data_IF_485442302123
#
_entry.id   IF_485442302123
#
_cell.length_a   1.000
_cell.length_b   1.000
_cell.length_c   1.000
_cell.angle_alpha   90.00
_cell.angle_beta   90.00
_cell.angle_gamma   90.00
#
_symmetry.space_group_name_H-M   'P 1'
#
loop_
_entity.id
_entity.type
_entity.pdbx_description
1 polymer ?
#
# COMPACT_ATOMS: atom_id res chain seq x y z
N UNK A 1 -43.06 -37.34 43.80
CA UNK A 1 -42.27 -37.07 45.51
C UNK A 1 -40.93 -37.78 45.02
N UNK A 2 -40.18 -37.61 44.40
CA UNK A 2 -38.94 -37.43 45.77
C UNK A 2 -38.24 -36.07 45.86
N UNK A 3 -38.14 -35.27 46.40
CA UNK A 3 -37.80 -34.42 47.10
C UNK A 3 -36.01 -34.88 47.49
N UNK A 4 -35.44 -33.86 47.16
CA UNK A 4 -34.41 -32.72 48.00
C UNK A 4 -32.73 -33.07 47.25
N UNK A 5 -32.31 -31.46 47.37
CA UNK A 5 -31.22 -30.57 47.60
C UNK A 5 -30.85 -29.82 46.29
N UNK A 6 -31.46 -28.73 46.11
CA UNK A 6 -31.15 -27.29 47.03
C UNK A 6 -29.60 -27.35 46.34
N UNK A 7 -29.63 -26.26 45.82
CA UNK A 7 -28.61 -24.77 46.16
C UNK A 7 -29.32 -24.07 45.05
N UNK A 8 -30.19 -22.89 44.96
CA UNK A 8 -29.73 -21.46 43.92
C UNK A 8 -28.51 -20.38 44.08
N UNK A 9 -28.26 -20.01 43.86
CA UNK A 9 -28.80 -18.42 43.62
C UNK A 9 -28.50 -18.13 41.85
N UNK A 10 -29.82 -17.12 41.68
CA UNK A 10 -29.76 -16.20 40.32
C UNK A 10 -28.80 -14.91 40.08
N UNK A 11 -28.57 -14.65 38.77
CA UNK A 11 -28.40 -13.38 38.28
C UNK A 11 -27.23 -12.33 38.52
N UNK A 12 -26.56 -11.94 37.63
CA UNK A 12 -25.67 -10.85 37.56
C UNK A 12 -25.27 -10.35 36.18
N UNK A 13 -26.05 -9.48 35.90
CA UNK A 13 -26.46 -8.05 36.40
C UNK A 13 -25.05 -6.91 35.18
N UNK A 14 -25.65 -6.62 34.42
CA UNK A 14 -24.74 -5.64 33.83
C UNK A 14 -23.68 -4.80 34.91
N UNK A 15 -22.90 -4.73 33.94
CA UNK A 15 -21.75 -3.68 34.67
C UNK A 15 -21.93 -2.40 34.24
N UNK A 16 -22.98 -1.25 34.21
CA UNK A 16 -22.88 -0.45 33.89
C UNK A 16 -21.61 0.36 35.36
N UNK A 17 -20.40 1.55 34.80
CA UNK A 17 -19.65 1.87 35.27
C UNK A 17 -19.78 3.29 35.40
N UNK A 18 -20.45 3.74 36.69
CA UNK A 18 -20.84 4.86 37.45
C UNK A 18 -19.26 5.66 37.27
N UNK A 19 -19.32 6.91 36.68
CA UNK A 19 -18.23 8.17 37.10
C UNK A 19 -19.02 8.86 38.23
N UNK A 20 -18.25 9.22 39.30
CA UNK A 20 -18.34 9.44 40.39
C UNK A 20 -18.62 11.20 39.81
N UNK A 21 -19.83 12.20 39.99
CA UNK A 21 -19.31 13.58 39.79
C UNK A 21 -18.97 14.17 40.89
N UNK A 22 -17.98 14.25 41.54
CA UNK A 22 -17.67 15.22 42.62
C UNK A 22 -16.04 15.18 42.50
N UNK A 23 -15.20 15.79 42.21
CA UNK A 23 -13.96 16.12 42.44
C UNK A 23 -13.12 17.45 41.66
N UNK A 24 -12.78 18.18 42.31
CA UNK A 24 -12.14 19.62 41.65
C UNK A 24 -10.94 19.64 42.11
N UNK A 25 -9.95 19.23 40.77
CA UNK A 25 -8.90 19.49 41.48
C UNK A 25 -7.75 19.43 40.37
N UNK A 26 -7.51 20.31 39.42
CA UNK A 26 -6.02 20.15 38.98
C UNK A 26 -4.66 19.00 38.74
N UNK A 27 -5.48 19.42 36.89
CA UNK A 27 -4.38 18.29 36.65
C UNK A 27 -3.05 19.25 35.04
N UNK A 28 -2.14 19.43 35.85
CA UNK A 28 -1.31 19.74 34.70
C UNK A 28 -0.41 18.61 34.24
N UNK A 29 -0.09 18.56 32.94
CA UNK A 29 0.74 17.28 32.53
C UNK A 29 0.71 15.76 32.47
N UNK A 30 0.80 15.47 30.92
CA UNK A 30 1.26 14.23 30.23
C UNK A 30 0.58 12.87 30.31
N UNK A 31 0.13 12.50 29.47
CA UNK A 31 0.12 10.43 29.38
C UNK A 31 -1.48 10.43 29.09
N UNK A 32 -1.81 10.91 27.95
CA UNK A 32 -3.51 10.89 27.12
C UNK A 32 -3.07 9.74 26.43
N UNK A 33 -3.44 8.40 26.79
CA UNK A 33 -3.80 7.53 25.61
C UNK A 33 -4.65 7.81 24.63
N UNK A 34 -4.44 8.67 23.45
CA UNK A 34 -4.98 9.02 22.33
C UNK A 34 -5.87 8.12 21.85
N UNK A 35 -7.20 8.11 22.12
CA UNK A 35 -8.25 7.50 21.13
C UNK A 35 -8.29 8.31 20.16
N UNK A 36 -8.59 7.54 18.73
CA UNK A 36 -9.22 8.40 17.55
C UNK A 36 -11.01 8.95 17.69
N UNK A 37 -10.13 10.21 18.12
CA UNK A 37 -11.14 11.16 18.16
C UNK A 37 -11.46 11.84 17.16
N UNK A 38 -12.46 13.24 16.83
CA UNK A 38 -12.33 13.88 15.83
C UNK A 38 -12.77 15.43 16.55
N UNK A 39 -11.73 16.24 16.00
CA UNK A 39 -11.84 17.48 16.39
C UNK A 39 -12.87 18.31 16.11
N UNK A 40 -14.11 19.55 16.37
CA UNK A 40 -15.05 19.85 16.21
C UNK A 40 -15.10 20.03 14.81
N UNK A 41 -13.99 20.34 13.85
CA UNK A 41 -14.09 20.53 12.50
C UNK A 41 -13.99 19.50 11.95
N UNK A 42 -14.43 18.03 12.33
CA UNK A 42 -14.51 16.76 12.08
C UNK A 42 -12.94 16.12 11.40
N UNK A 43 -12.18 16.61 11.83
CA UNK A 43 -11.08 16.10 11.41
C UNK A 43 -10.32 15.35 12.53
N UNK A 44 -9.68 13.94 12.12
CA UNK A 44 -9.18 12.93 13.20
C UNK A 44 -7.80 13.98 13.93
N UNK A 45 -8.18 13.73 15.56
CA UNK A 45 -7.59 14.58 16.51
C UNK A 45 -6.07 13.81 16.49
N UNK A 46 -5.56 12.86 15.85
CA UNK A 46 -4.15 13.12 16.01
C UNK A 46 -3.10 14.03 14.52
N UNK A 47 -3.94 14.67 14.04
CA UNK A 47 -3.97 15.24 12.85
C UNK A 47 -2.88 16.42 13.29
N UNK A 48 -1.69 17.31 12.91
CA UNK A 48 -0.97 18.55 13.03
C UNK A 48 -1.48 19.74 12.73
N UNK A 49 -1.58 20.30 13.89
CA UNK A 49 -1.82 21.70 13.93
C UNK A 49 -1.20 22.58 13.08
N UNK A 50 -0.60 23.76 12.44
CA UNK A 50 -0.20 24.67 11.85
C UNK A 50 0.87 25.02 12.45
N UNK A 51 0.83 24.84 13.79
CA UNK A 51 2.06 25.49 14.79
C UNK A 51 2.88 24.33 14.90
N UNK A 52 2.28 22.69 14.37
CA UNK A 52 3.17 21.81 15.07
C UNK A 52 3.71 21.53 13.59
N UNK A 53 3.45 21.73 12.52
CA UNK A 53 3.57 21.83 11.21
C UNK A 53 5.03 22.41 10.69
N UNK A 54 5.03 24.06 11.83
CA UNK A 54 6.16 24.80 11.55
C UNK A 54 7.29 24.02 12.29
N UNK A 55 7.25 22.76 13.20
CA UNK A 55 8.61 22.43 13.82
C UNK A 55 8.75 21.24 12.93
N UNK A 56 9.79 20.64 13.31
CA UNK A 56 10.62 19.08 13.06
C UNK A 56 9.10 18.50 13.95
N UNK A 57 8.75 17.33 12.90
CA UNK A 57 8.08 16.38 13.49
C UNK A 57 8.32 14.91 12.68
N UNK A 58 8.85 14.00 13.67
CA UNK A 58 9.39 13.01 13.25
C UNK A 58 9.53 11.65 14.86
N UNK A 59 8.21 11.26 14.70
CA UNK A 59 8.24 10.61 15.95
C UNK A 59 9.15 8.88 15.91
N UNK A 60 9.52 8.22 16.99
CA UNK A 60 10.16 7.13 16.41
C UNK A 60 9.43 6.05 15.41
N UNK A 61 10.14 5.38 15.01
CA UNK A 61 9.53 4.09 13.55
C UNK A 61 8.75 3.35 14.72
N UNK A 62 7.30 2.46 14.43
CA UNK A 62 7.14 1.68 15.02
C UNK A 62 6.80 0.40 13.97
N UNK A 63 7.37 -0.96 14.61
CA UNK A 63 6.99 -2.16 14.00
C UNK A 63 5.07 -2.76 13.49
N UNK A 64 4.81 -2.67 12.50
CA UNK A 64 3.57 -2.71 12.35
C UNK A 64 3.37 -3.55 12.53
N UNK A 65 4.38 -5.11 11.67
CA UNK A 65 4.33 -6.63 11.87
C UNK A 65 5.77 -7.14 12.28
N UNK A 66 5.38 -7.54 13.04
CA UNK A 66 6.74 -8.39 13.80
C UNK A 66 6.81 -9.76 13.00
N UNK A 67 7.79 -9.98 12.78
CA UNK A 67 8.26 -11.50 12.54
C UNK A 67 8.61 -12.34 13.08
N UNK A 68 9.57 -11.90 14.36
CA UNK A 68 9.61 -12.67 15.86
C UNK A 68 8.83 -13.43 16.23
N UNK A 69 7.74 -12.73 16.14
CA UNK A 69 6.57 -13.73 17.00
C UNK A 69 5.57 -14.65 16.05
N UNK A 70 5.75 -14.93 14.96
CA UNK A 70 4.81 -15.53 14.27
C UNK A 70 5.04 -15.73 12.80
N UNK A 71 3.79 -15.14 12.08
CA UNK A 71 4.48 -15.56 10.50
C UNK A 71 5.43 -14.23 10.21
N UNK A 72 6.17 -15.00 8.85
CA UNK A 72 7.12 -14.23 8.24
C UNK A 72 6.10 -13.04 7.23
N UNK A 73 6.63 -11.69 7.69
CA UNK A 73 5.85 -10.76 6.88
C UNK A 73 6.59 -10.01 5.88
N UNK A 74 5.84 -10.00 4.70
CA UNK A 74 6.39 -8.65 3.02
C UNK A 74 5.14 -8.33 2.78
N UNK A 75 5.57 -7.77 1.78
CA UNK A 75 4.85 -6.59 0.92
C UNK A 75 3.80 -6.17 1.97
N UNK A 76 4.49 -4.66 1.70
CA UNK A 76 3.55 -3.63 2.48
C UNK A 76 2.63 -2.64 1.71
N UNK A 77 1.54 -2.90 2.52
CA UNK A 77 0.76 -1.47 1.00
C UNK A 77 0.42 -0.73 2.51
N UNK A 78 -0.30 0.82 2.45
CA UNK A 78 -1.15 1.60 3.40
C UNK A 78 -2.02 2.67 2.71
N UNK A 79 -3.16 2.40 3.16
CA UNK A 79 -3.99 3.49 3.09
C UNK A 79 -4.40 4.19 4.42
N UNK A 80 -4.84 5.64 4.36
CA UNK A 80 -5.69 6.52 5.19
C UNK A 80 -7.48 6.56 4.26
N UNK A 81 -8.15 6.13 5.60
CA UNK A 81 -9.51 5.72 5.35
C UNK A 81 -10.55 7.60 5.07
N UNK A 82 -11.41 7.30 4.67
CA UNK A 82 -12.17 8.53 5.00
C UNK A 82 -12.48 9.07 6.21
N UNK A 83 -12.00 8.32 7.30
CA UNK A 83 -12.43 8.76 9.14
C UNK A 83 -10.91 9.00 9.19
N UNK A 84 -9.50 8.76 8.61
CA UNK A 84 -8.45 9.10 9.25
C UNK A 84 -7.55 7.90 9.95
N UNK A 85 -8.77 6.54 9.36
CA UNK A 85 -8.04 5.49 9.98
C UNK A 85 -6.57 5.05 8.95
N UNK A 86 -5.36 4.96 9.42
CA UNK A 86 -4.64 4.15 8.51
C UNK A 86 -4.86 2.36 8.51
N UNK A 87 -4.67 2.39 7.48
CA UNK A 87 -4.61 0.94 7.42
C UNK A 87 -3.58 0.30 6.44
N UNK A 88 -2.97 -1.07 7.21
CA UNK A 88 -1.73 -1.60 6.34
C UNK A 88 -2.04 -2.79 6.30
N UNK A 89 -1.67 -3.28 5.22
CA UNK A 89 -1.74 -4.98 4.54
C UNK A 89 -0.45 -5.19 4.04
N UNK A 90 -0.18 -6.91 4.49
CA UNK A 90 1.04 -7.27 3.92
C UNK A 90 0.87 -8.71 4.09
N UNK A 91 1.62 -9.47 3.21
CA UNK A 91 1.94 -10.53 3.20
C UNK A 91 2.36 -11.56 4.32
N UNK A 92 1.30 -13.01 5.37
CA UNK A 92 1.37 -13.51 6.11
C UNK A 92 1.76 -15.09 5.77
N UNK A 93 3.59 -14.79 5.80
CA UNK A 93 3.70 -16.82 4.87
C UNK A 93 4.01 -17.11 5.44
N UNK A 94 3.42 -17.07 7.45
CA UNK A 94 3.91 -18.41 8.06
C UNK A 94 5.30 -18.54 8.01
N UNK A 95 5.80 -20.28 7.67
CA UNK A 95 7.40 -20.28 7.94
C UNK A 95 8.50 -20.18 6.77
N UNK A 96 7.61 -19.44 5.31
CA UNK A 96 8.45 -19.67 4.20
C UNK A 96 8.18 -18.25 3.63
N UNK A 97 9.43 -17.70 3.22
CA UNK A 97 9.78 -16.78 2.44
C UNK A 97 9.83 -16.71 0.71
N UNK A 98 9.58 -17.99 0.48
CA UNK A 98 8.98 -18.30 -0.91
C UNK A 98 7.76 -17.19 -1.60
N UNK A 99 7.79 -16.84 -2.61
CA UNK A 99 6.07 -16.39 -3.12
C UNK A 99 5.21 -17.36 -3.30
N UNK A 100 3.85 -16.47 -3.01
CA UNK A 100 2.94 -17.31 -3.68
C UNK A 100 2.94 -18.18 -5.28
N UNK A 101 2.25 -19.35 -5.31
CA UNK A 101 2.25 -20.05 -6.54
C UNK A 101 3.69 -20.83 -6.87
N UNK A 102 4.23 -20.72 -5.41
CA UNK A 102 6.08 -21.25 -6.07
C UNK A 102 5.99 -22.94 -5.22
N UNK A 103 6.72 -23.55 -5.18
CA UNK A 103 6.66 -24.74 -5.03
C UNK A 103 6.62 -25.10 -3.43
N UNK A 104 7.93 -24.18 -2.94
CA UNK A 104 8.41 -24.30 -1.45
C UNK A 104 7.24 -22.68 -0.71
N UNK A 105 6.66 -22.70 -1.45
CA UNK A 105 5.60 -21.42 -0.50
C UNK A 105 5.38 -22.59 0.68
N UNK A 106 4.59 -21.93 1.53
CA UNK A 106 3.21 -22.24 2.90
C UNK A 106 2.54 -21.93 2.67
N UNK A 107 1.10 -22.04 3.36
CA UNK A 107 0.42 -21.33 2.77
C UNK A 107 0.30 -19.22 3.42
N UNK A 108 0.06 -18.84 2.14
CA UNK A 108 -0.02 -16.84 2.68
C UNK A 108 -1.29 -16.22 2.91
N UNK A 109 -1.73 -15.76 3.55
CA UNK A 109 -2.70 -14.48 3.93
C UNK A 109 -2.23 -13.49 3.41
N UNK A 110 -3.59 -12.76 3.35
CA UNK A 110 -3.01 -11.23 3.14
C UNK A 110 -3.75 -10.62 4.63
N UNK A 111 -2.94 -10.23 5.64
CA UNK A 111 -3.04 -9.37 7.05
C UNK A 111 -3.32 -8.21 6.82
N UNK A 112 -4.25 -7.64 7.65
CA UNK A 112 -4.81 -5.98 7.34
C UNK A 112 -4.55 -5.98 9.17
N UNK A 113 -3.69 -4.68 9.16
CA UNK A 113 -3.86 -3.91 10.67
C UNK A 113 -4.27 -2.16 10.25
N UNK A 114 -4.75 -2.41 11.85
CA UNK A 114 -5.40 -0.49 11.34
C UNK A 114 -4.78 0.41 12.43
N UNK A 115 -4.54 1.64 12.43
CA UNK A 115 -4.23 2.69 13.52
C UNK A 115 -5.50 3.97 13.39
N UNK A 116 -5.79 4.46 14.87
CA UNK A 116 -6.95 5.43 14.58
C UNK A 116 -6.06 6.67 15.21
N UNK A 117 -4.85 6.51 15.70
CA UNK A 117 -3.98 7.31 16.40
C UNK A 117 -2.86 7.95 15.50
N UNK A 118 -2.92 8.16 14.26
CA UNK A 118 -1.72 8.16 13.30
C UNK A 118 -0.61 7.77 13.20
N UNK A 119 -0.77 6.52 13.64
CA UNK A 119 0.27 5.32 13.51
C UNK A 119 1.22 5.00 14.80
N UNK A 120 0.29 5.34 16.06
CA UNK A 120 1.24 5.31 16.87
C UNK A 120 1.09 3.90 17.74
N UNK A 121 -0.13 3.49 17.65
CA UNK A 121 -0.56 2.23 17.92
C UNK A 121 -1.31 1.18 16.85
N UNK A 122 -1.24 0.37 16.69
CA UNK A 122 -1.31 -0.65 15.69
C UNK A 122 -2.52 -2.16 16.49
N UNK A 123 -3.48 -1.95 16.21
CA UNK A 123 -4.70 -3.01 15.99
C UNK A 123 -4.52 -4.63 16.26
N UNK A 124 -5.06 -5.33 16.44
CA UNK A 124 -4.60 -7.12 16.15
C UNK A 124 -4.73 -6.94 15.00
N UNK A 125 -4.35 -7.81 14.56
CA UNK A 125 -3.96 -8.35 12.87
C UNK A 125 -5.49 -9.07 12.39
N UNK A 126 -6.39 -8.53 11.35
CA UNK A 126 -7.40 -9.18 10.92
C UNK A 126 -6.55 -10.11 9.43
N UNK A 127 -6.95 -11.41 9.20
CA UNK A 127 -6.33 -11.72 7.99
C UNK A 127 -8.24 -11.57 7.08
N UNK A 128 -8.06 -11.64 5.63
CA UNK A 128 -8.89 -11.36 4.95
C UNK A 128 -9.15 -12.77 4.33
N UNK A 129 -10.76 -13.11 4.69
CA UNK A 129 -10.96 -14.83 4.06
C UNK A 129 -11.32 -15.01 2.94
N UNK A 130 -11.51 -16.24 2.23
CA UNK A 130 -11.32 -17.47 3.41
C UNK A 130 -9.72 -17.39 3.46
N UNK A 131 -9.09 -17.97 5.07
CA UNK A 131 -8.25 -18.38 4.98
C UNK A 131 -7.31 -19.69 4.24
N UNK A 132 -6.00 -19.19 3.75
CA UNK A 132 -5.44 -20.56 2.96
C UNK A 132 -5.66 -21.84 3.68
N UNK A 133 -6.17 -23.19 3.60
CA UNK A 133 -5.60 -24.04 4.12
C UNK A 133 -4.63 -24.81 3.62
N UNK A 134 -3.98 -24.85 2.31
CA UNK A 134 -3.17 -25.12 1.31
C UNK A 134 -2.35 -24.03 0.63
N UNK A 135 -0.94 -24.35 0.05
CA UNK A 135 -0.58 -23.52 -0.87
C UNK A 135 -1.67 -23.14 -1.59
N UNK A 136 -2.15 -23.90 -2.25
CA UNK A 136 -2.78 -23.55 -3.70
C UNK A 136 -4.32 -22.39 -3.15
N UNK A 137 -4.60 -21.97 -1.73
CA UNK A 137 -5.33 -21.44 -1.47
C UNK A 137 -4.61 -19.63 -1.13
N UNK A 138 -3.48 -19.81 -1.37
CA UNK A 138 -2.86 -18.66 -0.69
C UNK A 138 -3.23 -17.06 -1.36
N UNK A 139 -3.20 -16.18 -0.72
CA UNK A 139 -3.43 -14.64 -1.10
C UNK A 139 -2.02 -13.79 -1.24
N UNK A 140 -0.80 -13.62 -1.48
CA UNK A 140 -0.01 -12.56 -1.47
C UNK A 140 0.14 -11.59 -2.51
N UNK A 141 0.86 -10.81 -2.01
CA UNK A 141 1.48 -9.18 -2.87
C UNK A 141 0.14 -8.38 -2.63
N UNK A 142 -0.47 -7.83 -1.84
CA UNK A 142 -1.46 -7.02 -1.83
C UNK A 142 -1.46 -5.63 -2.10
N UNK A 143 -2.10 -5.36 -3.25
CA UNK A 143 -2.33 -3.98 -3.57
C UNK A 143 -3.82 -2.92 -2.91
N UNK A 144 -3.97 -2.48 -1.94
CA UNK A 144 -4.58 -1.38 -1.68
C UNK A 144 -5.34 -0.02 -2.19
N UNK A 145 -6.78 0.25 -1.74
CA UNK A 145 -7.31 1.38 -2.45
C UNK A 145 -8.05 1.88 -1.27
N UNK A 146 -7.96 3.30 -1.29
CA UNK A 146 -9.05 4.10 0.17
C UNK A 146 -9.97 4.58 -0.95
N UNK A 147 -11.30 4.28 -1.29
CA UNK A 147 -12.13 4.65 -2.59
C UNK A 147 -12.73 6.37 -1.31
N UNK A 148 -13.27 7.51 -2.41
CA UNK A 148 -14.09 8.50 -1.88
C UNK A 148 -15.32 7.80 -1.52
N UNK A 149 -15.86 7.08 -1.35
CA UNK A 149 -17.03 6.76 -0.59
C UNK A 149 -16.66 5.54 1.14
N UNK A 150 -15.41 5.95 1.29
CA UNK A 150 -14.67 4.92 2.50
C UNK A 150 -15.17 3.16 2.61
N UNK A 151 -15.61 3.23 1.28
CA UNK A 151 -14.67 1.26 1.28
C UNK A 151 -13.39 1.02 0.77
N UNK A 152 -12.77 0.08 1.58
CA UNK A 152 -11.75 -0.28 1.32
C UNK A 152 -11.43 -1.67 -0.05
N UNK A 153 -10.81 -1.63 -1.19
CA UNK A 153 -10.51 -2.64 -2.11
C UNK A 153 -8.77 -3.25 -1.89
N UNK A 154 -9.05 -4.12 -1.77
CA UNK A 154 -7.22 -4.99 -1.57
C UNK A 154 -7.63 -6.06 -3.40
N UNK A 155 -6.55 -5.59 -4.00
CA UNK A 155 -6.02 -6.58 -4.53
C UNK A 155 -5.21 -7.80 -4.58
N UNK A 156 -4.93 -8.76 -5.08
CA UNK A 156 -3.96 -9.57 -4.75
C UNK A 156 -3.38 -10.65 -5.83
N UNK A 157 -2.27 -10.96 -5.70
CA UNK A 157 -2.02 -12.69 -6.92
C UNK A 157 -2.71 -13.33 -6.08
N UNK A 158 -2.88 -14.96 -6.76
CA UNK A 158 -3.35 -16.43 -6.39
C UNK A 158 -3.44 -17.01 -7.33
N UNK A 159 -3.56 -18.28 -6.86
CA UNK A 159 -2.76 -19.59 -7.72
C UNK A 159 -1.70 -19.95 -7.83
N UNK A 160 -1.08 -19.65 -9.28
CA UNK A 160 -0.05 -19.72 -9.76
C UNK A 160 0.90 -18.66 -9.64
N UNK A 161 0.08 -17.29 -9.60
CA UNK A 161 0.71 -16.08 -9.63
C UNK A 161 1.72 -15.92 -10.72
N UNK A 162 3.00 -15.69 -10.28
CA UNK A 162 4.09 -15.50 -10.81
C UNK A 162 4.95 -16.92 -11.36
N UNK A 163 4.79 -17.77 -10.49
CA UNK A 163 5.19 -19.52 -10.92
C UNK A 163 4.87 -19.71 -12.68
N UNK A 164 6.33 -20.61 -12.95
CA UNK A 164 6.21 -21.13 -14.42
C UNK A 164 5.66 -22.68 -14.39
N UNK A 165 4.36 -22.56 -13.71
CA UNK A 165 3.46 -23.96 -14.17
C UNK A 165 2.78 -23.68 -14.97
N UNK A 166 2.36 -24.11 -16.68
CA UNK A 166 1.26 -24.10 -17.30
C UNK A 166 0.28 -24.95 -17.30
N UNK A 167 -0.65 -24.85 -17.73
CA UNK A 167 -1.77 -25.85 -17.48
C UNK A 167 -2.09 -26.58 -16.38
N UNK A 168 -2.23 -26.04 -15.23
CA UNK A 168 -3.00 -26.88 -14.19
C UNK A 168 -4.24 -26.12 -13.69
N UNK A 169 -4.95 -26.88 -12.82
CA UNK A 169 -6.34 -26.23 -12.43
C UNK A 169 -5.94 -24.95 -11.21
N UNK A 170 -4.78 -24.73 -11.37
CA UNK A 170 -4.09 -23.50 -10.24
C UNK A 170 -4.01 -22.15 -10.80
N UNK A 171 -4.11 -22.44 -12.30
CA UNK A 171 -3.06 -21.23 -13.32
C UNK A 171 -3.48 -19.67 -12.77
N UNK A 172 -2.24 -18.75 -12.64
CA UNK A 172 -2.13 -17.17 -12.01
C UNK A 172 -3.65 -16.65 -12.17
N UNK A 173 -3.67 -16.02 -10.79
CA UNK A 173 -5.48 -15.83 -10.34
C UNK A 173 -4.94 -14.00 -10.29
N UNK A 174 -5.76 -13.21 -10.06
CA UNK A 174 -5.90 -11.64 -9.37
C UNK A 174 -7.09 -12.00 -8.63
N UNK A 175 -7.36 -11.73 -7.36
CA UNK A 175 -8.62 -11.77 -6.55
C UNK A 175 -8.71 -10.32 -5.97
N UNK A 176 -9.58 -9.77 -5.59
CA UNK A 176 -10.33 -8.90 -5.01
C UNK A 176 -11.26 -8.94 -3.34
N UNK A 177 -10.83 -8.35 -2.67
CA UNK A 177 -11.94 -8.07 -1.10
C UNK A 177 -12.19 -6.77 -1.70
N UNK A 178 -13.04 -6.38 -0.07
CA UNK A 178 -13.84 -5.04 0.30
C UNK A 178 -13.68 -5.25 1.33
N UNK A 179 -13.64 -4.15 2.00
CA UNK A 179 -14.05 -3.71 2.95
C UNK A 179 -14.73 -2.09 3.34
N UNK A 180 -16.34 -2.83 3.74
CA UNK A 180 -16.90 -1.43 3.92
C UNK A 180 -17.06 -0.58 5.21
N UNK A 181 -16.62 -1.32 6.17
CA UNK A 181 -16.71 -0.91 7.63
C UNK A 181 -15.35 -0.97 8.25
N UNK A 182 -14.36 0.37 7.38
CA UNK A 182 -13.27 0.93 8.01
C UNK A 182 -12.24 0.16 8.11
N UNK A 183 -11.66 -1.19 7.19
CA UNK A 183 -10.86 -2.25 7.51
C UNK A 183 -11.58 -3.07 8.64
N UNK A 184 -12.24 -2.96 8.66
CA UNK A 184 -12.59 -4.04 10.47
C UNK A 184 -13.02 -5.30 9.98
N UNK A 185 -13.38 -5.57 8.90
CA UNK A 185 -13.70 -6.76 8.23
C UNK A 185 -14.03 -6.82 6.71
N UNK A 186 -13.73 -7.78 6.31
CA UNK A 186 -13.59 -8.10 4.87
C UNK A 186 -14.06 -9.12 3.73
N UNK A 187 -15.17 -8.86 2.83
CA UNK A 187 -15.41 -9.56 1.50
C UNK A 187 -14.75 -10.99 1.48
N UNK A 188 -15.15 -12.15 0.95
CA UNK A 188 -14.52 -13.54 0.49
C UNK A 188 -13.91 -12.91 -0.77
N UNK A 189 -12.71 -13.09 -0.93
CA UNK A 189 -12.04 -12.92 -2.06
C UNK A 189 -12.67 -13.25 -3.19
N UNK A 190 -13.17 -12.81 -4.53
CA UNK A 190 -13.37 -13.11 -5.64
C UNK A 190 -12.31 -12.63 -6.81
N UNK A 191 -12.28 -13.57 -7.99
CA UNK A 191 -11.60 -13.47 -9.22
C UNK A 191 -11.83 -12.65 -9.97
N UNK A 192 -11.18 -11.70 -10.99
CA UNK A 192 -10.79 -10.72 -11.56
C UNK A 192 -10.46 -10.72 -12.41
N UNK A 193 -9.05 -11.74 -12.93
CA UNK A 193 -8.28 -12.17 -13.67
C UNK A 193 -8.75 -12.19 -15.29
N UNK A 194 -9.70 -12.33 -15.67
CA UNK A 194 -10.75 -12.84 -16.68
C UNK A 194 -10.68 -11.71 -17.57
N UNK A 195 -10.89 -10.08 -16.44
CA UNK A 195 -11.11 -8.81 -17.46
C UNK A 195 -9.54 -8.34 -18.34
N UNK A 196 -8.50 -9.03 -17.72
CA UNK A 196 -7.10 -9.08 -18.03
C UNK A 196 -7.25 -9.88 -19.17
N UNK A 197 -6.81 -11.20 -18.99
CA UNK A 197 -6.74 -12.46 -19.66
C UNK A 197 -7.84 -12.58 -20.89
N UNK A 198 -9.16 -12.42 -20.77
CA UNK A 198 -10.03 -12.28 -22.39
C UNK A 198 -9.54 -10.80 -22.84
N UNK A 199 -9.15 -9.95 -23.04
CA UNK A 199 -9.48 -8.52 -23.16
C UNK A 199 -7.88 -9.16 -24.49
N UNK A 200 -8.65 -8.94 -25.76
CA UNK A 200 -7.52 -8.94 -27.18
C UNK A 200 -6.45 -8.55 -27.53
N UNK A 201 -6.57 -7.56 -26.63
CA UNK A 201 -4.93 -6.59 -26.91
C UNK A 201 -3.98 -7.74 -26.08
N UNK A 202 -4.05 -7.65 -24.72
CA UNK A 202 -3.65 -9.02 -23.75
C UNK A 202 -3.24 -9.99 -24.36
N UNK A 203 -4.55 -10.75 -25.03
CA UNK A 203 -4.21 -12.01 -25.50
C UNK A 203 -3.33 -12.30 -26.66
N UNK A 204 -3.72 -11.01 -27.75
CA UNK A 204 -2.64 -10.91 -28.78
C UNK A 204 -1.04 -10.91 -28.70
N UNK A 205 -0.76 -10.06 -27.72
CA UNK A 205 0.75 -10.48 -27.01
C UNK A 205 0.79 -11.79 -26.43
N UNK A 206 0.16 -12.58 -25.95
CA UNK A 206 0.25 -13.65 -25.53
C UNK A 206 0.99 -13.92 -23.81
N UNK A 207 0.15 -13.02 -23.05
CA UNK A 207 -0.38 -12.55 -21.89
C UNK A 207 -1.19 -13.47 -21.22
N UNK A 208 -0.80 -14.33 -20.40
CA UNK A 208 -1.76 -15.09 -19.97
C UNK A 208 -1.73 -15.39 -18.61
N UNK A 209 -0.87 -14.58 -17.88
CA UNK A 209 -0.62 -14.85 -16.42
C UNK A 209 0.26 -13.38 -15.92
N UNK A 210 -0.22 -13.07 -14.51
CA UNK A 210 -0.08 -11.80 -13.91
C UNK A 210 -0.11 -11.47 -12.81
N UNK A 211 0.11 -9.90 -11.75
CA UNK A 211 -0.25 -10.08 -10.69
C UNK A 211 -0.55 -8.35 -10.63
N UNK A 212 -1.25 -7.74 -9.72
CA UNK A 212 -1.40 -6.85 -9.63
C UNK A 212 0.17 -6.12 -8.78
N UNK A 213 0.57 -5.35 -9.19
CA UNK A 213 1.74 -4.75 -8.35
C UNK A 213 1.55 -4.30 -7.13
N UNK A 214 2.48 -4.67 -5.86
CA UNK A 214 1.36 -4.71 -4.50
C UNK A 214 1.46 -3.40 -3.81
N UNK A 215 1.52 -2.86 -2.75
CA UNK A 215 1.54 -1.87 -2.38
C UNK A 215 0.23 -0.41 -2.21
N UNK A 216 0.54 1.14 -2.79
CA UNK A 216 -0.99 1.12 -2.39
C UNK A 216 -1.53 1.55 -4.22
N UNK A 217 -2.81 1.55 -4.51
CA UNK A 217 -2.86 1.71 -5.62
C UNK A 217 -3.34 3.34 -5.85
N UNK A 218 -3.76 3.78 -7.45
CA UNK A 218 -4.16 5.44 -7.35
C UNK A 218 -5.38 5.43 -7.18
N UNK A 219 -5.79 5.76 -6.14
CA UNK A 219 -7.29 6.30 -6.64
C UNK A 219 -7.59 7.87 -6.58
N UNK A 220 -7.86 8.02 -8.09
CA UNK A 220 -7.45 9.58 -8.56
C UNK A 220 -9.18 10.00 -7.90
N UNK A 221 -8.19 11.71 -7.04
CA UNK A 221 -8.65 12.56 -6.25
C UNK A 221 -10.08 12.77 -6.52
N UNK A 222 -9.93 13.69 -8.21
CA UNK A 222 -11.46 13.84 -8.92
C UNK A 222 -12.49 12.64 -9.48
N UNK A 223 -11.79 11.99 -9.52
CA UNK A 223 -13.09 11.56 -10.37
C UNK A 223 -13.64 10.06 -9.47
N UNK A 224 -12.57 9.76 -8.03
CA UNK A 224 -12.94 8.62 -7.28
C UNK A 224 -12.46 7.10 -8.48
N UNK A 225 -12.28 7.58 -9.26
CA UNK A 225 -11.62 5.57 -10.19
C UNK A 225 -10.19 5.29 -9.72
N UNK A 226 -10.07 4.09 -9.79
CA UNK A 226 -9.51 2.77 -9.05
C UNK A 226 -8.07 2.83 -10.30
N UNK A 227 -7.02 2.59 -9.89
CA UNK A 227 -6.21 2.73 -11.13
C UNK A 227 -4.80 1.87 -10.70
N UNK A 228 -5.09 0.29 -11.02
CA UNK A 228 -3.83 -0.34 -10.42
C UNK A 228 -3.17 -0.91 -12.15
N UNK A 229 -1.69 -1.07 -11.77
CA UNK A 229 -0.72 -1.70 -12.79
C UNK A 229 -0.23 -3.29 -12.83
N UNK A 230 -0.21 -3.67 -13.43
CA UNK A 230 -0.26 -5.20 -13.36
C UNK A 230 0.95 -5.88 -14.00
N UNK A 231 1.81 -6.38 -14.00
CA UNK A 231 2.75 -6.90 -14.45
C UNK A 231 1.95 -8.24 -14.94
N UNK A 232 2.54 -8.49 -16.57
CA UNK A 232 1.56 -9.82 -17.12
C UNK A 232 2.90 -10.49 -17.81
N UNK A 233 2.38 -11.35 -18.35
CA UNK A 233 3.85 -12.16 -18.78
C UNK A 233 3.22 -14.03 -19.72
N UNK A 234 3.90 -14.25 -20.28
CA UNK A 234 3.30 -15.78 -21.01
C UNK A 234 4.49 -16.73 -19.60
N UNK A 235 4.13 -17.92 -19.74
CA UNK A 235 4.69 -18.83 -18.80
C UNK A 235 6.20 -19.30 -18.37
N UNK A 236 6.89 -19.04 -19.67
CA UNK A 236 8.41 -19.13 -19.86
C UNK A 236 9.01 -17.76 -19.61
N UNK A 237 8.51 -16.73 -19.11
CA UNK A 237 8.59 -15.01 -19.12
C UNK A 237 9.42 -14.45 -20.25
N UNK A 238 9.36 -15.42 -21.43
CA UNK A 238 10.16 -14.77 -22.14
C UNK A 238 9.48 -13.55 -23.09
N UNK A 239 8.24 -13.22 -22.93
CA UNK A 239 7.48 -12.18 -23.08
C UNK A 239 6.76 -11.30 -21.49
N UNK A 240 7.20 -10.78 -21.55
CA UNK A 240 6.88 -9.55 -20.27
C UNK A 240 6.09 -8.52 -20.63
N UNK A 241 5.37 -7.49 -19.18
CA UNK A 241 5.01 -5.82 -20.01
C UNK A 241 3.71 -5.76 -18.75
N UNK A 242 3.22 -4.30 -18.94
CA UNK A 242 2.80 -3.74 -17.60
C UNK A 242 1.29 -3.85 -18.69
N UNK A 243 0.22 -3.95 -17.79
CA UNK A 243 -1.32 -3.70 -18.00
C UNK A 243 -2.01 -2.94 -17.15
N UNK A 244 -2.46 -1.76 -17.47
CA UNK A 244 -3.44 -1.06 -16.37
C UNK A 244 -4.41 -1.05 -16.37
N UNK A 245 -5.16 -1.85 -15.43
CA UNK A 245 -6.94 -1.69 -15.53
C UNK A 245 -7.65 -0.37 -14.31
N UNK A 246 -8.47 -0.23 -14.80
CA UNK A 246 -9.07 1.10 -14.16
C UNK A 246 -10.65 0.34 -13.66
N UNK A 247 -11.00 0.97 -12.95
CA UNK A 247 -12.11 0.51 -12.04
C UNK A 247 -13.40 2.19 -11.41
N UNK A 248 -14.87 2.35 -11.86
CA UNK A 248 -15.13 3.44 -11.34
C UNK A 248 -16.06 3.33 -10.46
N UNK A 249 -16.25 2.01 -9.86
CA UNK A 249 -17.46 1.55 -9.48
C UNK A 249 -16.94 0.75 -7.89
N UNK A 250 -15.88 0.98 -7.44
CA UNK A 250 -15.14 0.54 -6.29
C UNK A 250 -14.44 -0.77 -6.09
N UNK A 251 -14.25 -1.10 -7.46
CA UNK A 251 -13.55 -2.65 -7.87
C UNK A 251 -14.39 -3.61 -7.77
N UNK A 252 -16.16 -3.26 -8.35
CA UNK A 252 -16.82 -4.28 -8.59
C UNK A 252 -16.62 -4.95 -9.94
N UNK A 253 -16.59 -3.66 -10.98
CA UNK A 253 -15.77 -4.14 -12.21
C UNK A 253 -14.55 -3.31 -12.92
N UNK A 254 -13.92 -3.85 -13.53
CA UNK A 254 -12.71 -3.40 -14.12
C UNK A 254 -12.25 -3.63 -15.97
N UNK A 255 -11.58 -2.95 -15.75
CA UNK A 255 -11.62 -2.75 -17.70
C UNK A 255 -10.15 -2.28 -17.77
N UNK A 256 -9.41 -2.79 -18.96
CA UNK A 256 -7.61 -2.88 -19.40
C UNK A 256 -7.94 -1.24 -20.28
N UNK A 257 -7.19 -0.40 -19.90
CA UNK A 257 -7.38 0.62 -20.25
C UNK A 257 -5.90 1.25 -20.92
N UNK A 258 -4.52 0.22 -20.85
CA UNK A 258 -3.71 0.00 -21.45
C UNK A 258 -2.35 -1.01 -21.15
N UNK A 259 -1.65 -1.48 -22.67
CA UNK A 259 -0.99 -2.73 -22.41
C UNK A 259 0.16 -2.50 -22.74
N UNK A 260 1.46 -2.40 -22.35
CA UNK A 260 2.82 -2.30 -23.02
C UNK A 260 3.51 -3.73 -23.00
N UNK A 261 4.00 -3.96 -23.67
CA UNK A 261 5.16 -5.29 -23.90
C UNK A 261 6.30 -4.76 -24.01
N UNK A 262 7.44 -5.09 -22.64
CA UNK A 262 8.60 -4.54 -22.54
C UNK A 262 9.27 -5.60 -21.40
N UNK A 263 10.10 -6.57 -22.12
CA UNK A 263 10.84 -7.25 -21.17
C UNK A 263 11.81 -7.05 -20.32
N UNK A 264 12.20 -5.76 -19.80
CA UNK A 264 13.39 -5.11 -19.35
C UNK A 264 12.42 -4.57 -18.12
N UNK A 265 10.50 -4.73 -18.27
CA UNK A 265 10.23 -4.78 -17.01
C UNK A 265 9.85 -5.19 -16.08
N UNK A 266 9.28 -4.82 -14.95
CA UNK A 266 8.71 -6.22 -13.39
C UNK A 266 8.11 -5.40 -13.00
N UNK A 267 7.36 -5.30 -11.68
CA UNK A 267 6.71 -4.56 -10.70
C UNK A 267 6.15 -3.42 -11.02
N UNK A 268 5.27 -2.81 -11.86
CA UNK A 268 4.79 -2.01 -12.48
C UNK A 268 3.55 -1.26 -11.54
N UNK A 269 3.89 0.28 -10.93
CA UNK A 269 2.94 1.29 -9.89
C UNK A 269 2.33 2.36 -11.38
N UNK A 270 1.23 2.50 -10.91
CA UNK A 270 0.49 3.97 -10.97
C UNK A 270 0.89 4.95 -10.33
N UNK A 271 1.72 6.07 -9.87
CA UNK A 271 2.25 7.12 -9.24
C UNK A 271 0.86 8.51 -8.77
N UNK A 272 0.24 8.90 -9.79
CA UNK A 272 -0.70 9.83 -10.07
C UNK A 272 -0.44 10.60 -11.60
N UNK A 273 -1.27 11.07 -11.41
CA UNK A 273 -2.18 12.08 -12.80
C UNK A 273 -0.86 13.54 -13.03
N UNK A 274 -0.25 13.41 -14.42
CA UNK A 274 0.29 14.83 -14.13
C UNK A 274 -0.95 15.57 -14.58
N UNK A 275 -0.46 16.88 -13.51
CA UNK A 275 -0.81 18.11 -13.61
C UNK A 275 -0.97 19.41 -14.21
N UNK A 276 0.08 19.34 -14.76
CA UNK A 276 0.81 20.28 -15.90
C UNK A 276 1.91 19.91 -16.83
N UNK A 277 1.97 20.93 -17.84
CA UNK A 277 2.85 20.71 -18.64
C UNK A 277 2.12 19.99 -20.39
N UNK A 278 3.06 19.74 -21.09
CA UNK A 278 2.60 19.07 -22.14
C UNK A 278 2.21 18.05 -22.18
N UNK A 279 1.92 17.16 -20.89
CA UNK A 279 1.79 15.91 -20.65
C UNK A 279 0.17 16.05 -19.22
N UNK A 280 0.27 17.06 -19.05
CA UNK A 280 -1.36 16.82 -18.59
C UNK A 280 -2.67 16.46 -18.50
N UNK A 281 -2.98 15.54 -17.95
CA UNK A 281 -4.33 14.64 -17.94
C UNK A 281 -3.75 12.90 -17.81
N UNK A 282 -2.26 12.43 -18.61
CA UNK A 282 -1.72 11.32 -18.56
C UNK A 282 -1.03 10.54 -17.00
N UNK A 283 -1.41 9.96 -17.06
CA UNK A 283 -1.38 8.79 -15.67
C UNK A 283 0.34 8.46 -16.27
N UNK A 284 1.34 8.91 -14.88
CA UNK A 284 2.52 8.64 -14.33
C UNK A 284 2.50 7.50 -13.81
N UNK A 285 3.18 6.46 -14.20
CA UNK A 285 3.89 5.08 -14.11
C UNK A 285 5.50 4.84 -13.96
N UNK A 286 5.63 4.43 -12.59
CA UNK A 286 6.79 4.19 -12.24
C UNK A 286 7.11 2.43 -12.34
N UNK A 287 8.22 1.99 -12.61
CA UNK A 287 8.17 0.67 -13.28
C UNK A 287 9.86 0.01 -12.75
N UNK A 288 9.76 -0.62 -11.83
CA UNK A 288 10.57 -1.50 -11.42
C UNK A 288 11.25 -2.19 -12.49
N UNK A 289 13.00 -2.07 -13.34
CA UNK A 289 13.50 -2.68 -14.18
C UNK A 289 13.60 -4.41 -13.26
N UNK A 290 13.89 -4.92 -14.99
CA UNK A 290 13.87 -6.19 -14.74
C UNK A 290 15.45 -6.93 -14.22
N UNK A 291 16.16 -6.37 -14.61
CA UNK A 291 17.56 -6.29 -14.15
C UNK A 291 18.02 -4.71 -13.10
N UNK A 292 19.21 -4.75 -12.22
CA UNK A 292 20.05 -3.40 -11.74
C UNK A 292 19.69 -2.34 -12.87
N UNK A 293 19.37 -1.39 -12.84
CA UNK A 293 19.65 -0.23 -13.45
C UNK A 293 18.86 0.62 -13.09
N UNK A 294 18.46 1.57 -14.16
CA UNK A 294 17.63 2.86 -13.71
C UNK A 294 15.93 2.57 -13.49
N UNK A 295 15.77 3.34 -12.74
CA UNK A 295 13.86 3.62 -12.57
C UNK A 295 13.12 4.02 -13.85
N UNK A 296 12.42 3.09 -14.33
CA UNK A 296 11.45 3.46 -15.43
C UNK A 296 10.35 4.14 -15.26
N UNK A 297 10.10 4.95 -16.23
CA UNK A 297 8.95 6.39 -15.97
C UNK A 297 8.22 5.78 -17.30
N UNK A 298 7.14 5.78 -17.46
CA UNK A 298 5.66 6.01 -18.55
C UNK A 298 5.08 6.73 -18.01
N UNK A 299 4.23 7.11 -19.10
CA UNK A 299 2.69 7.95 -19.58
C UNK A 299 1.68 7.04 -19.85
N UNK A 300 0.71 6.66 -19.51
CA UNK A 300 -0.59 6.32 -20.11
C UNK A 300 -1.46 7.57 -20.00
N UNK A 301 -1.96 7.49 -21.94
CA UNK A 301 -2.72 8.29 -22.11
C UNK A 301 -4.07 7.88 -22.62
N UNK A 302 -5.31 7.97 -21.92
CA UNK A 302 -6.62 7.18 -21.51
C UNK A 302 -7.48 7.79 -22.62
N UNK A 303 -6.90 8.87 -23.99
CA UNK A 303 -7.47 9.52 -25.11
C UNK A 303 -6.89 8.35 -26.02
N UNK A 304 -6.14 7.91 -25.67
CA UNK A 304 -5.42 6.49 -27.02
C UNK A 304 -6.37 5.00 -26.65
N UNK A 305 -5.96 4.49 -27.98
CA UNK A 305 -6.31 2.75 -27.45
C UNK A 305 -5.94 2.05 -26.72
N UNK A 306 -5.99 1.36 -26.24
CA UNK A 306 -5.31 0.79 -25.03
C UNK A 306 -3.75 0.09 -25.22
N UNK A 307 -3.52 -0.71 -26.96
CA UNK A 307 -2.58 -0.81 -26.80
C UNK A 307 -1.51 0.08 -27.48
N UNK A 308 -1.68 1.45 -27.30
CA UNK A 308 -0.53 2.71 -27.45
C UNK A 308 -0.66 3.64 -26.84
N UNK A 309 -1.56 3.21 -25.47
CA UNK A 309 -2.04 4.52 -24.26
C UNK A 309 -0.59 4.41 -23.11
N UNK A 310 0.66 3.83 -23.67
CA UNK A 310 1.44 3.57 -22.71
C UNK A 310 2.58 3.94 -23.54
N UNK A 311 3.11 5.13 -23.39
CA UNK A 311 4.73 5.48 -23.83
C UNK A 311 5.82 5.48 -22.93
N UNK A 312 7.45 5.90 -23.00
CA UNK A 312 7.85 5.95 -22.10
C UNK A 312 8.04 7.61 -21.94
N UNK A 313 8.16 8.23 -20.89
CA UNK A 313 8.45 9.56 -20.06
C UNK A 313 10.01 10.11 -20.73
N UNK A 314 10.09 10.36 -21.86
CA UNK A 314 11.05 10.41 -22.34
C UNK A 314 11.88 11.86 -21.28
N UNK A 315 11.24 12.48 -20.68
CA UNK A 315 11.51 14.02 -19.97
C UNK A 315 11.93 13.35 -18.14
N UNK A 316 11.11 12.32 -18.31
CA UNK A 316 11.65 12.06 -16.73
C UNK A 316 12.86 11.70 -16.41
N UNK A 317 13.37 12.40 -15.14
CA UNK A 317 14.17 12.15 -14.08
C UNK A 317 14.47 10.87 -13.58
N UNK A 318 15.69 10.45 -13.30
CA UNK A 318 16.20 8.73 -13.51
C UNK A 318 16.92 8.75 -11.70
N UNK A 319 16.18 7.83 -11.30
CA UNK A 319 17.61 7.20 -10.26
C UNK A 319 17.74 5.95 -10.49
N UNK A 320 19.09 5.06 -9.47
CA UNK A 320 19.01 3.86 -9.53
C UNK A 320 17.85 2.65 -9.34
N UNK A 321 18.01 1.97 -8.92
CA UNK A 321 17.31 0.91 -8.19
C UNK A 321 18.08 -0.62 -8.73
N UNK A 322 18.06 -1.00 -7.63
CA UNK A 322 18.50 -2.66 -7.18
C UNK A 322 17.94 -4.04 -7.45
N UNK A 323 16.30 -3.65 -8.65
CA UNK A 323 15.11 -4.64 -8.82
C UNK A 323 14.98 -4.26 -7.67
N UNK A 324 13.73 -3.24 -6.97
CA UNK A 324 13.08 -3.23 -6.15
C UNK A 324 11.55 -2.99 -6.29
N UNK A 325 10.49 -2.92 -5.57
CA UNK A 325 9.02 -2.32 -5.48
C UNK A 325 9.22 -1.36 -4.64
N UNK A 326 9.11 -0.21 -5.46
CA UNK A 326 9.10 1.25 -4.93
C UNK A 326 7.73 2.54 -5.18
N UNK A 327 7.23 2.87 -4.82
CA UNK A 327 6.29 3.52 -4.85
C UNK A 327 6.35 4.91 -4.73
N UNK A 328 5.35 6.02 -5.60
CA UNK A 328 5.44 7.42 -5.11
C UNK A 328 3.71 7.70 -5.49
N UNK A 329 3.35 9.08 -5.03
CA UNK A 329 2.56 9.70 -4.72
C UNK A 329 2.54 10.91 -5.07
N UNK A 330 1.47 11.75 -5.42
CA UNK A 330 1.67 13.25 -5.57
C UNK A 330 1.23 13.43 -3.48
N UNK A 331 2.09 14.26 -3.55
CA UNK A 331 1.75 15.13 -2.24
C UNK A 331 0.79 16.54 -1.90
N UNK A 332 1.19 17.71 -2.99
CA UNK A 332 0.82 18.79 -2.93
C UNK A 332 0.71 19.29 -4.68
N UNK A 333 -0.70 20.20 -4.78
CA UNK A 333 -1.27 20.21 -5.84
C UNK A 333 -1.82 21.93 -5.82
N UNK A 334 -1.27 22.73 -6.88
CA UNK A 334 -1.41 24.44 -6.90
C UNK A 334 -3.08 24.54 -7.06
N UNK A 335 -3.88 23.65 -7.68
CA UNK A 335 -5.28 23.56 -7.70
C UNK A 335 -6.32 23.53 -6.30
N UNK A 336 -5.31 22.77 -5.85
CA UNK A 336 -5.72 22.37 -4.14
C UNK A 336 -5.43 23.54 -3.25
N UNK A 337 -4.37 24.52 -3.93
CA UNK A 337 -4.31 25.99 -3.02
C UNK A 337 -3.20 25.75 -2.48
N UNK A 338 -1.94 24.79 -2.86
CA UNK A 338 -0.88 24.89 -2.74
C UNK A 338 -0.20 25.19 -3.36
N UNK A 339 1.33 26.02 -2.92
CA UNK A 339 2.26 26.83 -3.51
C UNK A 339 2.75 26.06 -4.72
N UNK A 340 3.12 24.88 -5.29
CA UNK A 340 3.54 23.87 -6.10
C UNK A 340 3.18 22.54 -6.43
N UNK A 341 3.21 22.12 -7.45
CA UNK A 341 2.97 20.68 -7.71
C UNK A 341 3.77 19.76 -7.08
N UNK A 342 3.86 18.73 -6.20
CA UNK A 342 4.92 18.17 -5.90
C UNK A 342 4.39 16.16 -5.96
N UNK A 343 5.54 16.00 -6.31
CA UNK A 343 5.26 14.30 -6.50
C UNK A 343 6.28 13.77 -5.31
N UNK A 344 6.07 12.87 -4.87
CA UNK A 344 7.12 12.34 -3.75
C UNK A 344 7.47 10.74 -4.18
N UNK A 345 8.61 10.12 -4.23
CA UNK A 345 8.78 8.91 -4.78
C UNK A 345 9.37 7.67 -3.35
N UNK A 346 9.34 6.77 -2.56
CA UNK A 346 10.01 6.19 -2.04
C UNK A 346 10.38 4.86 -2.78
N UNK A 347 12.32 4.61 -2.14
CA UNK A 347 12.64 3.56 -3.17
C UNK A 347 13.97 3.40 -2.20
N UNK A 348 14.80 2.31 -3.08
CA UNK A 348 16.14 2.16 -2.55
C UNK A 348 17.39 2.93 -3.16
N UNK A 349 17.60 3.70 -2.39
CA UNK A 349 19.28 4.38 -2.93
C UNK A 349 20.27 3.92 -3.04
N UNK A 350 20.35 2.83 -4.11
CA UNK A 350 21.93 1.71 -4.09
C UNK A 350 21.44 1.19 -5.50
N UNK A 351 23.14 0.70 -6.02
CA UNK A 351 23.32 0.23 -6.88
C UNK A 351 22.58 -1.79 -7.70
N UNK A 352 22.71 -2.09 -6.36
CA UNK A 352 22.83 -4.13 -6.17
C UNK A 352 22.43 -4.59 -5.18
N UNK A 353 22.64 -3.48 -4.06
CA UNK A 353 21.91 -4.22 -2.84
C UNK A 353 20.41 -3.27 -1.73
N UNK A 354 19.52 -4.32 -0.92
CA UNK A 354 18.35 -4.27 -0.66
C UNK A 354 19.21 -3.08 0.49
N UNK A 355 18.83 -1.86 0.53
CA UNK A 355 19.76 -0.58 1.35
C UNK A 355 19.25 0.72 1.56
N UNK A 356 19.38 1.51 1.93
CA UNK A 356 19.45 2.56 1.88
C UNK A 356 17.55 3.56 1.66
N UNK A 357 16.97 2.84 2.25
CA UNK A 357 15.03 3.42 1.91
C UNK A 357 14.99 5.05 2.13
N UNK A 358 15.55 5.56 1.20
CA UNK A 358 15.12 6.91 0.87
C UNK A 358 13.85 7.55 -0.31
N UNK A 359 13.88 8.65 -0.22
CA UNK A 359 12.74 9.34 -0.27
C UNK A 359 13.02 10.83 -1.55
N UNK A 360 12.43 10.79 -2.41
CA UNK A 360 12.63 12.19 -3.42
C UNK A 360 11.12 12.18 -3.55
N UNK A 361 11.47 13.98 -4.33
CA UNK A 361 10.64 14.85 -4.49
C UNK A 361 10.74 15.58 -6.12
N UNK A 362 9.75 15.58 -6.90
CA UNK A 362 9.24 16.20 -8.08
C UNK A 362 8.51 17.40 -7.87
N UNK A 363 9.02 18.38 -8.37
CA UNK A 363 8.26 19.53 -8.18
C UNK A 363 8.00 20.25 -9.89
N UNK A 364 8.08 19.03 -10.69
CA UNK A 364 8.29 19.49 -12.17
C UNK A 364 7.39 18.50 -12.85
N UNK A 365 6.78 17.77 -12.58
CA UNK A 365 5.69 15.99 -13.00
C UNK A 365 6.45 15.14 -13.21
N UNK A 366 7.87 15.22 -12.65
CA UNK A 366 8.68 14.14 -12.87
C UNK A 366 9.65 14.07 -13.77
N UNK A 367 10.02 15.15 -14.06
CA UNK A 367 11.23 15.52 -14.88
C UNK A 367 12.92 15.62 -14.01
N UNK A 368 12.44 15.63 -12.89
CA UNK A 368 13.79 15.84 -11.95
C UNK A 368 13.13 15.69 -10.63
N UNK A 369 14.41 14.89 -9.64
CA UNK A 369 14.14 14.38 -8.27
C UNK A 369 15.06 15.07 -7.46
N UNK A 370 14.74 15.73 -6.58
CA UNK A 370 15.26 16.32 -5.64
C UNK A 370 15.17 15.56 -4.34
N UNK A 371 15.77 16.30 -3.54
CA UNK A 371 15.50 15.98 -2.14
C UNK A 371 15.76 14.95 -1.56
N UNK A 372 16.84 13.92 -2.34
CA UNK A 372 17.29 12.36 -1.88
C UNK A 372 17.06 12.48 -0.07
N UNK A 373 16.41 12.26 0.66
CA UNK A 373 16.60 12.27 1.61
C UNK A 373 16.83 10.39 2.54
N UNK A 374 17.41 10.06 3.04
CA UNK A 374 17.54 8.83 3.87
C UNK A 374 16.68 8.58 4.66
N UNK A 375 15.55 7.47 4.88
CA UNK A 375 15.28 7.43 5.94
C UNK A 375 15.43 5.82 6.75
N UNK A 376 16.19 5.26 6.54
CA UNK A 376 16.55 3.79 6.62
C UNK A 376 18.10 3.31 5.92
N UNK A 377 19.07 3.29 6.66
CA UNK A 377 20.36 2.94 5.87
C UNK A 377 20.54 1.73 5.69
N UNK A 378 20.21 1.11 6.82
CA UNK A 378 20.33 -0.12 6.96
C UNK A 378 19.52 -1.00 5.81
N UNK A 379 19.28 -2.96 5.68
CA UNK A 379 18.61 -3.58 5.11
C UNK A 379 17.48 -2.84 4.65
N UNK A 380 17.01 -2.88 3.72
CA UNK A 380 15.55 -2.23 3.71
C UNK A 380 14.89 -2.83 2.05
N UNK A 381 13.66 -3.51 2.16
CA UNK A 381 13.25 -3.96 0.70
C UNK A 381 11.98 -3.05 0.49
N UNK A 382 10.79 -4.16 -0.10
CA UNK A 382 9.65 -3.60 -0.39
C UNK A 382 9.63 -2.03 0.41
N UNK A 383 8.20 -1.49 -0.48
CA UNK A 383 7.80 0.18 0.21
C UNK A 383 6.75 0.67 -0.19
N UNK A 384 5.52 0.71 0.65
CA UNK A 384 4.72 1.89 0.16
C UNK A 384 4.40 3.16 0.84
N UNK A 385 3.95 4.44 0.52
CA UNK A 385 3.83 5.82 0.97
C UNK A 385 2.86 6.12 0.97
N UNK A 386 2.07 6.92 1.45
CA UNK A 386 1.48 7.35 1.87
C UNK A 386 1.28 9.31 2.61
N UNK A 387 0.44 10.39 2.01
CA UNK A 387 0.50 11.79 1.96
C UNK A 387 -0.73 11.41 3.18
N UNK A 388 -0.82 11.57 4.40
CA UNK A 388 -1.48 11.86 5.31
C UNK A 388 -2.40 13.27 5.39
N UNK A 389 -3.74 13.12 5.31
CA UNK A 389 -4.60 14.50 5.12
C UNK A 389 -4.53 15.69 6.26
N UNK A 390 -3.30 15.38 6.87
CA UNK A 390 -2.93 16.83 7.40
C UNK A 390 -1.54 17.15 7.04
N UNK A 391 -1.10 16.79 5.83
CA UNK A 391 0.18 17.24 5.00
C UNK A 391 1.56 15.81 5.60
N UNK A 392 1.45 15.33 6.78
CA UNK A 392 2.56 14.47 7.31
C UNK A 392 2.92 13.36 6.08
N UNK A 393 3.87 12.87 5.56
CA UNK A 393 4.50 11.44 4.98
C UNK A 393 4.45 10.40 5.85
N UNK A 394 4.08 9.31 5.88
CA UNK A 394 3.71 8.05 6.33
C UNK A 394 4.21 7.15 5.35
N UNK A 395 5.96 6.22 5.24
CA UNK A 395 6.29 5.23 5.06
C UNK A 395 6.13 3.86 5.67
N UNK A 396 5.61 2.79 5.06
CA UNK A 396 5.73 1.43 5.20
C UNK A 396 6.34 0.37 4.81
N UNK A 397 7.46 0.30 5.30
CA UNK A 397 8.46 -0.72 4.90
C UNK A 397 9.21 -1.95 4.99
N UNK A 398 9.74 -2.62 4.33
CA UNK A 398 10.32 -4.02 5.00
C UNK A 398 11.55 -3.41 4.93
N UNK A 399 11.98 -3.32 6.76
CA UNK A 399 13.27 -3.24 7.00
C UNK A 399 13.55 -4.15 8.17
N UNK A 400 15.21 -4.72 8.27
CA UNK A 400 15.80 -5.36 8.73
C UNK A 400 15.43 -6.05 10.27
N UNK A 401 14.89 -7.24 10.47
CA UNK A 401 14.96 -7.82 11.69
C UNK A 401 16.18 -7.25 12.40
N UNK A 402 16.15 -6.73 13.67
CA UNK A 402 17.42 -6.89 14.33
C UNK A 402 17.88 -7.68 15.03
N UNK A 403 16.89 -9.00 15.36
CA UNK A 403 17.63 -9.98 16.61
C UNK A 403 17.30 -11.30 15.97
N UNK A 404 17.60 -11.44 14.58
CA UNK A 404 18.03 -12.77 13.80
C UNK A 404 19.37 -13.00 13.73
N UNK A 405 19.81 -13.68 14.32
CA UNK A 405 21.20 -13.99 14.50
C UNK A 405 21.63 -15.17 12.76
N UNK A 406 20.50 -15.54 12.16
CA UNK A 406 20.77 -15.76 10.89
C UNK A 406 21.06 -14.89 10.02
N UNK A 407 22.03 -15.04 9.06
CA UNK A 407 22.86 -14.68 7.82
C UNK A 407 21.14 -14.64 6.55
N UNK A 408 20.50 -15.02 6.62
CA UNK A 408 19.29 -14.50 5.98
C UNK A 408 18.13 -13.94 6.14
N UNK A 409 18.63 -12.53 6.15
CA UNK A 409 17.49 -11.84 6.93
C UNK A 409 15.95 -11.07 6.70
N UNK A 410 15.71 -11.90 7.59
CA UNK A 410 13.98 -11.91 7.79
C UNK A 410 13.78 -10.35 7.78
N UNK A 411 12.44 -9.66 7.38
CA UNK A 411 12.01 -7.98 7.63
C UNK A 411 11.19 -8.15 8.63
N UNK A 412 10.92 -6.98 9.37
CA UNK A 412 9.98 -6.51 10.01
C UNK A 412 8.94 -5.36 8.86
N UNK A 413 8.06 -5.28 9.19
CA UNK A 413 6.76 -4.19 8.54
C UNK A 413 7.39 -2.94 9.46
N UNK A 414 7.75 -1.80 9.07
CA UNK A 414 8.00 -1.13 9.77
C UNK A 414 7.18 0.42 9.16
N UNK A 415 6.31 1.30 10.07
CA UNK A 415 5.81 2.04 9.99
C UNK A 415 6.40 3.62 10.08
N UNK A 416 6.72 4.41 9.31
CA UNK A 416 7.80 5.46 9.70
C UNK A 416 6.68 6.83 9.49
N UNK A 417 6.35 8.28 10.34
CA UNK A 417 5.80 8.97 10.02
C UNK A 417 6.39 10.31 10.19
N UNK A 418 6.65 11.09 9.38
CA UNK A 418 7.62 12.67 9.31
C UNK A 418 6.70 13.80 8.48
N UNK A 419 6.99 15.13 9.24
CA UNK A 419 6.29 16.17 8.51
C UNK A 419 7.32 16.96 7.21
N UNK A 420 7.04 17.47 6.41
CA UNK A 420 7.53 18.69 5.29
C UNK A 420 8.53 19.02 5.62
N UNK A 421 8.26 19.60 6.80
CA UNK A 421 9.85 20.29 7.61
C UNK A 421 11.05 19.23 8.05
N UNK A 422 10.79 17.81 8.64
CA UNK A 422 11.80 17.09 8.43
C UNK A 422 11.99 16.61 7.63
N UNK A 423 11.42 16.40 5.89
CA UNK A 423 11.89 15.71 4.95
C UNK A 423 13.07 16.66 4.14
N UNK A 424 12.33 18.30 4.37
CA UNK A 424 13.25 19.04 3.17
C UNK A 424 13.52 20.40 4.35
N UNK A 425 12.97 20.92 5.18
CA UNK A 425 13.18 22.03 5.88
C UNK A 425 11.72 23.01 5.64
N UNK A 426 11.02 22.55 4.48
CA UNK A 426 10.02 23.15 4.04
C UNK A 426 8.75 23.33 5.36
N UNK A 427 7.96 24.29 5.84
CA UNK A 427 6.67 23.89 6.06
C UNK A 427 5.33 23.70 5.64
N UNK A 428 4.63 22.61 5.87
CA UNK A 428 3.60 22.50 4.65
C UNK A 428 2.29 23.08 6.13
N UNK A 429 1.98 24.42 4.73
CA UNK A 429 0.91 24.68 4.90
C UNK A 429 -0.13 24.16 4.92
N UNK A 430 -1.57 24.02 5.40
CA UNK A 430 -2.91 23.66 4.94
C UNK A 430 -3.64 24.49 4.72
N UNK A 431 -3.64 24.34 3.00
CA UNK A 431 -4.97 25.16 2.50
C UNK A 431 -6.32 24.72 2.37
N UNK A 432 -7.09 25.47 3.44
CA UNK A 432 -8.13 24.18 3.44
C UNK A 432 -9.68 25.54 2.83
#
# INVERSE_FOLDING_TARGET
MSKLKLFLILASALLISCANPNDPGNDTTEGGNGGGGTTPDGKPSWYLSDAQQSSVYQPNPVIVFDSKQGDIYRIAGIVETTKGTLVAVSDSRKTSESDVGFSGAANIDVVVKRSTDGGKTWGQAVKIPPIAQKKEDSHGDPLIFSCKDGTLVVLCAAGNAWAQQYGTQNDSKIKMSKSIDDGQSWSQWTEIQKVIYDNTTVQGKGFIKGFAASGRGYTDPDTGALYAAVLVGNYGHSKKGTVVIKSVDNGTTWTVIGVLEDNGNDEPKVVTRIAEGTHTGKLLLSVRPSTADKRKFFLLDENQGEASSISTYAEAGTFNDPTIDAEGMRYTLVKDGHAKNRILHVYLDNNSTRKNLSLVMSEDEGKTWINNKVIQPDLAAYSSIIVLGDGTIGILAEEKNLDTASSSGTYDIVFRRFNLKAFNGETYTQTW
#
